data_IF_405611877397
#
_entry.id   IF_405611877397
#
_cell.length_a   1.000
_cell.length_b   1.000
_cell.length_c   1.000
_cell.angle_alpha   90.00
_cell.angle_beta   90.00
_cell.angle_gamma   90.00
#
_symmetry.space_group_name_H-M   'P 1'
#
loop_
_entity.id
_entity.type
_entity.pdbx_description
1 polymer ?
#
# COMPACT_ATOMS: atom_id res chain seq x y z
N UNK A 1 -28.64 -13.41 21.40
CA UNK A 1 -27.56 -14.42 20.70
C UNK A 1 -26.20 -13.87 21.08
N UNK A 2 -25.16 -14.02 21.00
CA UNK A 2 -24.06 -13.58 21.67
C UNK A 2 -23.06 -12.97 20.43
N UNK A 3 -22.89 -11.94 20.35
CA UNK A 3 -22.21 -11.27 19.25
C UNK A 3 -21.09 -11.80 18.36
N UNK A 4 -20.79 -11.55 17.56
CA UNK A 4 -19.24 -12.43 16.87
C UNK A 4 -18.76 -11.29 16.28
N UNK A 5 -17.39 -11.32 16.19
CA UNK A 5 -16.18 -10.19 15.84
C UNK A 5 -15.30 -11.33 14.52
N UNK A 6 -14.89 -10.25 13.63
CA UNK A 6 -13.36 -10.39 12.76
C UNK A 6 -12.47 -9.59 13.17
N UNK A 7 -11.62 -10.34 13.71
CA UNK A 7 -10.43 -9.00 14.06
C UNK A 7 -9.63 -9.33 12.64
N UNK A 8 -9.41 -8.01 12.19
CA UNK A 8 -8.39 -7.42 10.80
C UNK A 8 -7.22 -6.51 11.39
N UNK A 9 -5.79 -7.06 10.72
CA UNK A 9 -5.06 -6.42 10.82
C UNK A 9 -4.33 -5.35 9.64
N UNK A 10 -3.91 -3.99 10.29
CA UNK A 10 -3.58 -3.30 8.63
C UNK A 10 -1.99 -2.91 9.43
N UNK A 11 -1.57 -3.53 8.64
CA UNK A 11 0.27 -3.40 8.83
C UNK A 11 0.77 -2.35 7.73
N UNK A 12 0.83 -1.00 8.22
CA UNK A 12 1.81 -0.32 7.41
C UNK A 12 3.14 -0.37 7.77
N UNK A 13 3.57 0.53 7.12
CA UNK A 13 5.60 1.16 7.40
C UNK A 13 5.66 1.25 8.53
N UNK A 14 5.05 2.01 9.26
CA UNK A 14 5.34 2.33 10.64
C UNK A 14 4.64 2.17 11.90
N UNK A 15 3.65 1.48 11.73
CA UNK A 15 2.24 0.68 12.70
C UNK A 15 2.00 0.21 11.84
N UNK A 16 1.05 -0.47 12.89
CA UNK A 16 0.07 -1.75 12.43
C UNK A 16 -1.15 -0.95 13.23
N UNK A 17 -2.13 -0.95 13.21
CA UNK A 17 -3.76 -1.47 13.24
C UNK A 17 -4.70 -2.64 13.55
N UNK A 18 -4.93 -2.65 14.53
CA UNK A 18 -5.69 -3.88 14.67
C UNK A 18 -7.08 -3.18 14.86
N UNK A 19 -7.89 -4.16 13.83
CA UNK A 19 -9.55 -3.29 13.87
C UNK A 19 -10.61 -4.49 14.31
N UNK A 20 -11.56 -4.14 15.16
CA UNK A 20 -12.81 -5.45 15.19
C UNK A 20 -13.94 -5.04 14.80
N UNK A 21 -14.53 -6.12 13.62
CA UNK A 21 -15.57 -5.68 12.84
C UNK A 21 -16.52 -6.52 13.05
N UNK A 22 -17.84 -6.10 13.16
CA UNK A 22 -18.80 -7.02 12.70
C UNK A 22 -19.26 -7.63 11.99
N UNK A 23 -20.58 -8.62 11.88
CA UNK A 23 -21.01 -8.81 10.73
C UNK A 23 -21.93 -8.14 9.55
N UNK A 24 -22.13 -6.61 10.39
CA UNK A 24 -22.50 -5.35 9.36
C UNK A 24 -21.52 -5.08 8.67
N UNK A 25 -19.98 -5.10 9.32
CA UNK A 25 -19.14 -4.12 8.08
C UNK A 25 -18.79 -3.07 9.59
N UNK A 26 -19.49 -2.96 10.29
CA UNK A 26 -18.88 -1.70 11.52
C UNK A 26 -18.49 -2.06 12.57
N UNK A 27 -17.22 -0.91 12.35
CA UNK A 27 -16.05 -0.57 12.96
C UNK A 27 -16.26 -0.83 14.25
N UNK A 28 -15.78 -1.67 15.52
CA UNK A 28 -16.33 -1.37 16.83
C UNK A 28 -15.30 -0.44 17.75
N UNK A 29 -13.89 -1.15 17.33
CA UNK A 29 -12.87 -0.40 18.18
C UNK A 29 -11.84 -0.78 17.29
N UNK A 30 -10.49 0.34 17.80
CA UNK A 30 -9.35 -0.10 17.01
C UNK A 30 -8.42 -0.01 18.19
N UNK A 31 -7.03 -0.34 17.58
CA UNK A 31 -5.74 -0.20 18.43
C UNK A 31 -4.92 -0.33 17.43
N UNK A 32 -3.75 0.56 17.71
CA UNK A 32 -2.39 1.05 17.16
C UNK A 32 -1.24 0.55 17.69
N UNK A 33 0.01 0.00 16.99
CA UNK A 33 1.07 0.08 17.81
C UNK A 33 1.75 0.18 16.73
N UNK A 34 2.90 1.13 17.39
CA UNK A 34 4.35 1.70 16.21
C UNK A 34 5.50 0.99 16.43
N UNK A 35 6.13 0.36 14.72
CA UNK A 35 7.52 -0.16 15.47
C UNK A 35 8.78 0.64 14.25
N UNK A 36 10.07 0.45 14.48
CA UNK A 36 10.86 0.70 13.90
C UNK A 36 11.20 0.73 11.83
N UNK A 37 11.66 1.88 11.29
CA UNK A 37 11.69 2.08 10.09
C UNK A 37 13.25 1.74 10.21
N UNK A 38 14.14 1.12 9.93
CA UNK A 38 15.51 0.73 9.99
C UNK A 38 16.30 1.54 8.79
N UNK A 39 16.83 2.48 8.70
CA UNK A 39 17.44 2.85 7.20
C UNK A 39 18.87 3.18 7.84
N UNK A 40 20.43 2.20 7.00
CA UNK A 40 21.41 2.10 7.77
C UNK A 40 22.10 3.03 6.77
N UNK A 41 21.57 3.12 5.38
CA UNK A 41 21.96 3.75 3.99
C UNK A 41 21.15 4.67 3.42
N UNK A 42 21.38 5.53 2.66
CA UNK A 42 20.45 6.14 1.52
C UNK A 42 20.04 5.23 1.15
N UNK A 43 18.68 4.75 0.58
CA UNK A 43 17.98 3.90 0.09
C UNK A 43 17.65 2.53 0.29
N UNK A 44 18.30 2.12 1.32
CA UNK A 44 17.91 1.27 2.58
C UNK A 44 16.82 1.12 3.20
N UNK A 45 16.23 0.09 3.10
CA UNK A 45 14.75 0.10 4.15
C UNK A 45 14.34 -0.85 4.48
N UNK A 46 14.49 -1.36 5.83
CA UNK A 46 14.43 -2.85 6.39
C UNK A 46 13.35 -2.39 7.34
N UNK A 47 12.79 -3.76 8.02
CA UNK A 47 12.12 -3.68 9.15
C UNK A 47 12.39 -5.18 10.13
N UNK A 48 12.26 -5.25 11.34
CA UNK A 48 12.57 -6.40 12.29
C UNK A 48 11.03 -7.11 12.50
N UNK A 49 11.10 -8.14 11.57
CA UNK A 49 9.89 -8.85 12.30
C UNK A 49 9.43 -9.31 13.14
N UNK A 50 10.11 -9.82 14.41
CA UNK A 50 10.12 -10.22 15.32
C UNK A 50 9.24 -8.63 15.91
N UNK A 51 9.75 -7.74 15.87
CA UNK A 51 9.13 -6.45 16.48
C UNK A 51 8.05 -6.12 15.84
N UNK A 52 7.38 -6.57 14.38
CA UNK A 52 6.28 -6.34 13.90
C UNK A 52 5.41 -7.64 14.66
N UNK A 53 5.83 -8.67 14.75
CA UNK A 53 4.86 -9.67 15.28
C UNK A 53 4.34 -9.15 16.78
N UNK A 54 5.42 -8.65 17.71
CA UNK A 54 5.03 -8.23 18.97
C UNK A 54 4.28 -7.23 18.97
N UNK A 55 4.25 -6.06 17.51
CA UNK A 55 3.21 -5.05 18.05
C UNK A 55 1.44 -5.67 17.14
N UNK A 56 1.85 -7.12 16.40
CA UNK A 56 0.50 -7.48 16.13
C UNK A 56 -0.36 -8.04 17.71
N UNK A 57 0.39 -8.41 18.41
CA UNK A 57 0.21 -9.41 19.50
C UNK A 57 -0.34 -8.39 20.72
N UNK A 58 -0.04 -7.26 20.46
CA UNK A 58 -0.24 -5.82 21.91
C UNK A 58 -1.19 -5.68 21.12
N UNK A 59 -1.49 -5.27 19.78
CA UNK A 59 -2.40 -4.79 19.60
C UNK A 59 -3.83 -5.93 19.37
N UNK A 60 -3.33 -7.07 19.37
CA UNK A 60 -4.60 -7.70 19.86
C UNK A 60 -5.21 -7.52 20.65
N UNK A 61 -4.28 -7.77 21.66
CA UNK A 61 -4.64 -7.11 23.12
C UNK A 61 -5.24 -6.34 23.24
N UNK A 62 -5.25 -5.49 23.10
CA UNK A 62 -5.39 -4.03 23.49
C UNK A 62 -6.85 -4.15 22.49
N UNK A 63 -7.06 -4.66 21.54
CA UNK A 63 -8.67 -4.20 21.57
C UNK A 63 -9.48 -5.14 21.67
N UNK A 64 -9.17 -6.17 22.40
CA UNK A 64 -9.92 -6.94 23.21
C UNK A 64 -10.41 -6.26 24.63
N UNK A 65 -9.06 -5.93 25.39
CA UNK A 65 -9.29 -4.86 26.33
C UNK A 65 -10.13 -3.69 26.00
N UNK A 66 -10.00 -2.90 24.84
CA UNK A 66 -10.60 -1.92 24.72
C UNK A 66 -12.25 -1.62 24.33
N UNK A 67 -12.73 -3.22 23.60
CA UNK A 67 -14.12 -3.38 23.29
C UNK A 67 -14.72 -4.40 24.05
N UNK A 68 -14.14 -4.52 25.88
CA UNK A 68 -14.73 -5.50 26.74
C UNK A 68 -15.26 -6.72 26.12
N UNK A 69 -14.53 -7.53 25.63
CA UNK A 69 -15.20 -8.70 24.70
C UNK A 69 -14.52 -10.04 25.60
N UNK A 70 -14.97 -11.24 24.98
CA UNK A 70 -14.44 -12.00 25.43
C UNK A 70 -13.31 -12.78 24.02
N UNK A 71 -12.57 -13.06 24.63
CA UNK A 71 -11.16 -14.09 23.25
C UNK A 71 -12.51 -14.92 22.32
N UNK A 72 -13.22 -15.88 22.87
CA UNK A 72 -13.90 -16.58 22.16
C UNK A 72 -15.26 -15.92 21.23
N UNK A 73 -15.83 -14.84 21.52
CA UNK A 73 -16.24 -13.91 19.84
C UNK A 73 -15.71 -13.57 18.88
N UNK A 74 -14.14 -13.77 18.98
CA UNK A 74 -13.45 -13.29 17.75
C UNK A 74 -13.25 -15.00 16.85
N UNK A 75 -14.01 -14.90 15.92
CA UNK A 75 -14.20 -15.98 14.72
C UNK A 75 -13.64 -16.07 13.69
N UNK A 76 -12.62 -15.03 13.38
CA UNK A 76 -11.84 -14.90 11.98
C UNK A 76 -10.73 -14.41 12.28
N UNK A 77 -9.97 -14.40 11.50
CA UNK A 77 -8.49 -13.11 11.45
C UNK A 77 -8.32 -13.25 10.32
N UNK A 78 -7.75 -11.71 9.63
CA UNK A 78 -7.61 -11.74 8.59
C UNK A 78 -6.40 -10.25 8.42
N UNK A 79 -5.18 -10.80 7.76
CA UNK A 79 -4.16 -9.90 7.70
C UNK A 79 -3.79 -8.62 6.23
N UNK A 80 -4.18 -7.42 6.33
CA UNK A 80 -3.75 -6.48 5.33
C UNK A 80 -1.94 -6.14 5.28
N UNK A 81 -1.29 -6.19 4.21
CA UNK A 81 -0.26 -6.32 4.70
C UNK A 81 0.60 -5.46 3.39
N UNK A 82 1.74 -4.80 2.97
CA UNK A 82 2.19 -3.90 2.24
C UNK A 82 2.93 -5.33 1.35
N UNK A 83 2.71 -5.74 -0.03
CA UNK A 83 3.51 -6.12 -0.50
C UNK A 83 5.10 -6.41 -0.83
N UNK A 84 5.76 -7.44 -1.42
CA UNK A 84 7.12 -6.99 -1.96
C UNK A 84 8.07 -7.33 -0.94
N UNK A 85 7.69 -7.75 0.44
CA UNK A 85 8.13 -7.93 1.49
C UNK A 85 9.43 -9.18 1.32
N UNK A 86 10.66 -9.16 1.83
CA UNK A 86 11.61 -10.40 2.03
C UNK A 86 11.70 -10.75 3.04
N UNK A 87 11.87 -11.96 3.96
CA UNK A 87 11.74 -12.39 5.06
C UNK A 87 12.50 -13.89 4.51
N UNK A 88 13.77 -14.00 4.63
CA UNK A 88 14.01 -15.25 4.61
C UNK A 88 14.12 -16.04 6.27
N UNK A 89 13.36 -17.20 6.01
CA UNK A 89 13.73 -18.12 7.21
C UNK A 89 13.97 -19.40 6.92
N UNK A 90 14.94 -19.50 8.18
CA UNK A 90 15.69 -21.13 8.28
C UNK A 90 14.40 -22.39 8.43
N UNK A 91 14.80 -23.76 8.42
CA UNK A 91 14.82 -24.69 8.49
C UNK A 91 13.45 -24.92 10.11
N UNK A 92 14.52 -24.04 10.90
CA UNK A 92 14.20 -24.31 12.17
C UNK A 92 12.88 -23.27 12.62
N UNK A 93 12.98 -22.07 11.47
CA UNK A 93 11.54 -20.93 11.67
C UNK A 93 12.33 -19.54 12.11
N UNK A 94 13.72 -19.87 12.22
CA UNK A 94 14.85 -18.93 12.71
C UNK A 94 14.66 -17.62 11.27
N UNK A 95 14.53 -16.58 11.65
CA UNK A 95 14.23 -15.45 11.12
C UNK A 95 15.69 -14.66 10.67
N UNK A 96 16.46 -15.00 9.44
CA UNK A 96 17.80 -15.10 9.08
C UNK A 96 18.18 -13.51 8.36
N UNK A 97 17.58 -12.54 8.51
CA UNK A 97 17.67 -10.90 8.49
C UNK A 97 16.26 -10.25 8.76
N UNK A 98 16.64 -8.87 9.08
CA UNK A 98 15.58 -7.89 8.62
C UNK A 98 14.70 -8.00 7.30
N UNK A 99 13.60 -7.89 7.93
CA UNK A 99 12.95 -7.53 5.79
C UNK A 99 13.46 -6.62 5.12
N UNK A 100 13.46 -6.98 3.95
CA UNK A 100 13.53 -5.80 2.93
C UNK A 100 11.87 -5.40 2.69
N UNK A 101 12.08 -4.20 2.62
CA UNK A 101 10.61 -3.43 2.67
C UNK A 101 10.34 -2.98 0.95
N UNK A 102 9.70 -2.51 0.73
CA UNK A 102 8.74 -1.96 -0.65
C UNK A 102 9.55 -0.72 -0.97
N UNK A 103 10.04 0.20 -0.02
CA UNK A 103 10.36 0.76 -0.22
C UNK A 103 12.08 1.04 -0.35
N UNK A 104 13.05 -0.07 -0.48
CA UNK A 104 14.09 -0.53 -0.34
C UNK A 104 14.73 -0.97 -2.03
N UNK A 105 15.70 0.66 -2.50
CA UNK A 105 15.99 0.62 -3.06
C UNK A 105 17.41 0.30 -3.72
N UNK A 106 18.02 -0.65 -2.65
CA UNK A 106 19.42 -1.16 -2.96
C UNK A 106 19.98 -2.03 -4.43
N UNK A 107 18.72 -2.62 -4.51
CA UNK A 107 19.09 -3.57 -5.88
C UNK A 107 19.35 -2.70 -7.41
N UNK A 108 19.17 -1.29 -6.97
CA UNK A 108 19.29 -0.78 -8.54
C UNK A 108 20.45 -1.71 -9.87
N UNK A 109 21.58 -1.75 -9.44
CA UNK A 109 22.35 -2.67 -10.31
C UNK A 109 21.60 -3.89 -10.93
N UNK A 110 20.98 -4.90 -9.97
CA UNK A 110 20.16 -6.33 -9.94
C UNK A 110 19.15 -5.66 -10.84
N UNK A 111 17.99 -4.60 -10.83
CA UNK A 111 17.32 -4.02 -11.80
C UNK A 111 17.91 -3.83 -13.12
N UNK A 112 18.91 -3.23 -13.70
CA UNK A 112 19.65 -2.63 -14.50
C UNK A 112 19.63 -4.23 -15.38
N UNK A 113 20.54 -4.62 -14.81
CA UNK A 113 20.45 -6.50 -15.27
C UNK A 113 19.22 -6.94 -15.92
N UNK A 114 18.84 -7.17 -14.75
CA UNK A 114 17.17 -7.94 -15.26
C UNK A 114 16.15 -7.31 -16.48
N UNK A 115 16.42 -6.09 -15.73
CA UNK A 115 15.52 -5.41 -17.27
C UNK A 115 16.11 -5.38 -18.81
N UNK A 116 17.12 -5.40 -19.29
CA UNK A 116 18.51 -6.27 -20.06
C UNK A 116 17.97 -7.50 -19.94
N UNK A 117 18.20 -8.72 -19.38
CA UNK A 117 17.86 -9.87 -20.00
C UNK A 117 16.27 -10.51 -19.90
N UNK A 118 15.86 -9.86 -19.12
CA UNK A 118 14.10 -10.17 -19.51
C UNK A 118 13.58 -9.39 -21.39
N UNK A 119 14.47 -8.34 -21.75
CA UNK A 119 14.37 -7.90 -22.72
C UNK A 119 12.74 -6.92 -22.90
N UNK A 120 12.41 -6.16 -21.27
CA UNK A 120 11.04 -4.97 -21.04
C UNK A 120 11.55 -4.82 -19.57
N UNK A 121 10.85 -3.79 -19.78
CA UNK A 121 11.10 -3.18 -18.23
C UNK A 121 10.19 -3.37 -16.92
N UNK A 122 11.17 -4.47 -16.29
CA UNK A 122 10.46 -4.98 -14.91
C UNK A 122 10.45 -3.92 -13.88
N UNK A 123 10.69 -3.18 -13.54
CA UNK A 123 10.95 -2.07 -12.84
C UNK A 123 12.41 -1.77 -12.34
N UNK A 124 12.26 -1.10 -10.81
CA UNK A 124 13.62 -0.37 -10.43
C UNK A 124 14.36 -1.23 -9.20
N UNK A 125 14.98 -0.25 -8.42
CA UNK A 125 15.94 -1.47 -7.41
C UNK A 125 14.82 -1.87 -6.25
N UNK A 126 13.48 -1.19 -6.58
CA UNK A 126 12.51 -1.17 -5.34
C UNK A 126 11.93 -2.35 -5.69
N UNK A 127 11.67 -2.97 -6.56
CA UNK A 127 10.83 -4.31 -7.66
C UNK A 127 10.89 -5.55 -6.39
N UNK A 128 9.94 -6.68 -6.54
CA UNK A 128 10.88 -7.66 -5.77
C UNK A 128 11.72 -8.40 -6.64
N UNK A 129 11.88 -8.85 -7.40
CA UNK A 129 12.82 -9.78 -8.14
C UNK A 129 14.27 -9.10 -7.87
N UNK A 130 14.58 -8.10 -8.36
CA UNK A 130 15.89 -7.06 -8.09
C UNK A 130 16.47 -7.22 -6.72
N UNK A 131 15.17 -7.18 -5.49
CA UNK A 131 16.39 -7.53 -4.31
C UNK A 131 16.22 -8.83 -3.93
N UNK A 132 15.65 -9.68 -4.35
CA UNK A 132 15.99 -11.45 -4.35
C UNK A 132 17.11 -11.15 -4.88
N UNK A 133 17.24 -11.49 -6.22
CA UNK A 133 18.85 -11.38 -6.83
C UNK A 133 20.16 -10.41 -5.81
N UNK A 134 19.58 -9.43 -4.88
CA UNK A 134 20.65 -8.64 -4.19
C UNK A 134 20.78 -9.73 -3.41
N UNK A 135 19.57 -10.24 -2.69
CA UNK A 135 20.30 -11.11 -0.99
C UNK A 135 20.74 -12.34 -1.99
N UNK A 136 20.46 -13.08 -2.98
CA UNK A 136 21.01 -13.54 -3.37
C UNK A 136 23.15 -13.73 -3.37
N UNK A 137 22.83 -12.98 -3.92
CA UNK A 137 24.04 -12.08 -4.50
C UNK A 137 24.91 -11.51 -3.30
N UNK A 138 24.84 -11.01 -2.83
CA UNK A 138 25.60 -9.85 -1.62
C UNK A 138 25.36 -10.83 -0.17
N UNK A 139 24.48 -11.50 0.25
CA UNK A 139 24.36 -12.40 1.24
C UNK A 139 23.64 -14.04 1.03
N UNK A 140 25.13 -14.38 0.45
CA UNK A 140 24.52 -16.59 -0.02
C UNK A 140 24.58 -17.02 0.98
N UNK A 141 24.99 -16.87 2.12
CA UNK A 141 24.64 -18.05 3.44
C UNK A 141 23.54 -17.43 3.93
N UNK A 142 22.76 -16.50 3.79
CA UNK A 142 21.14 -16.60 4.10
C UNK A 142 20.42 -16.68 3.23
N UNK A 143 20.96 -16.69 1.84
CA UNK A 143 20.18 -17.86 0.57
C UNK A 143 19.99 -18.75 0.85
N UNK A 144 20.98 -19.55 0.71
CA UNK A 144 22.09 -20.77 1.10
C UNK A 144 20.48 -21.43 2.03
N UNK A 145 20.61 -20.75 3.55
CA UNK A 145 20.36 -21.36 4.30
C UNK A 145 18.38 -21.19 4.23
N UNK A 146 18.26 -20.41 3.73
CA UNK A 146 16.77 -19.98 3.75
C UNK A 146 16.50 -20.98 3.42
N UNK A 147 15.47 -21.90 3.56
CA UNK A 147 14.54 -22.81 3.39
C UNK A 147 12.66 -22.14 3.22
N UNK A 148 12.77 -21.16 3.43
CA UNK A 148 11.27 -20.51 2.60
C UNK A 148 11.89 -18.57 3.02
N UNK A 149 11.43 -18.24 1.38
CA UNK A 149 11.26 -16.55 2.14
C UNK A 149 9.60 -16.30 1.55
N UNK A 150 9.38 -15.37 2.99
CA UNK A 150 8.06 -14.96 3.27
C UNK A 150 7.88 -13.38 2.99
N UNK A 151 6.76 -13.50 2.14
CA UNK A 151 6.28 -11.60 2.28
C UNK A 151 5.52 -11.51 3.80
N UNK A 152 5.44 -10.13 4.14
CA UNK A 152 4.87 -9.76 5.64
C UNK A 152 3.48 -10.53 5.99
N UNK A 153 2.93 -10.71 4.71
CA UNK A 153 1.13 -11.27 4.43
C UNK A 153 1.66 -12.48 5.53
N UNK A 154 2.21 -13.01 4.41
CA UNK A 154 2.71 -14.72 5.12
C UNK A 154 3.28 -14.90 6.19
N UNK A 155 4.39 -14.21 6.53
CA UNK A 155 5.04 -14.43 8.09
C UNK A 155 4.12 -14.15 9.38
N UNK A 156 2.88 -13.41 9.13
CA UNK A 156 2.17 -13.46 10.42
C UNK A 156 1.21 -14.54 10.20
N UNK A 157 1.03 -14.72 8.81
CA UNK A 157 0.01 -16.07 9.50
C UNK A 157 0.32 -17.09 9.63
N UNK A 158 2.13 -17.55 9.51
CA UNK A 158 2.85 -18.70 9.84
C UNK A 158 3.13 -18.25 11.20
N UNK A 159 3.13 -17.28 11.43
CA UNK A 159 3.55 -17.12 13.08
C UNK A 159 2.36 -17.43 13.73
N UNK A 160 1.03 -16.93 13.39
CA UNK A 160 -0.46 -17.55 13.67
C UNK A 160 -0.80 -18.87 13.67
N UNK A 161 -0.83 -19.46 13.01
CA UNK A 161 -1.07 -21.18 12.50
C UNK A 161 0.21 -21.87 12.04
N UNK A 162 1.25 -21.69 12.24
CA UNK A 162 2.37 -22.60 11.44
C UNK A 162 2.23 -23.16 10.15
N UNK A 163 1.30 -22.54 9.71
CA UNK A 163 1.22 -22.78 7.96
C UNK A 163 1.47 -21.75 6.88
N UNK A 164 2.00 -22.18 5.95
CA UNK A 164 3.18 -21.19 5.21
C UNK A 164 2.21 -20.76 3.75
N UNK A 165 1.35 -20.13 3.60
CA UNK A 165 0.82 -19.53 2.29
C UNK A 165 0.93 -17.99 1.81
N UNK A 166 1.27 -18.09 0.59
CA UNK A 166 1.05 -16.13 0.11
C UNK A 166 -0.19 -16.04 -0.16
N UNK A 167 -0.88 -15.26 -1.17
CA UNK A 167 -1.92 -15.33 -1.40
C UNK A 167 -2.02 -13.97 -3.01
N UNK A 168 -3.00 -13.91 -3.60
CA UNK A 168 -2.78 -13.11 -5.23
C UNK A 168 -1.80 -12.21 -5.21
N UNK A 169 -2.35 -11.13 -4.11
CA UNK A 169 -1.63 -9.53 -4.45
C UNK A 169 -0.38 -9.77 -4.35
N UNK A 170 0.46 -10.37 -3.21
CA UNK A 170 1.50 -10.76 -2.83
C UNK A 170 2.30 -12.07 -3.36
N UNK A 171 2.04 -12.82 -4.32
CA UNK A 171 2.48 -13.48 -5.53
C UNK A 171 3.38 -13.51 -6.36
N UNK A 172 4.73 -13.62 -6.43
CA UNK A 172 5.12 -12.77 -7.82
C UNK A 172 5.77 -13.96 -8.81
N UNK A 173 5.28 -15.26 -8.42
CA UNK A 173 5.83 -16.50 -9.17
C UNK A 173 4.81 -16.91 -9.67
N UNK A 174 3.29 -17.09 -8.85
CA UNK A 174 2.50 -17.77 -9.56
C UNK A 174 1.28 -16.40 -10.07
N UNK A 175 0.49 -17.16 -10.64
CA UNK A 175 -0.87 -15.99 -11.66
C UNK A 175 -1.65 -16.75 -12.02
N UNK A 176 -2.96 -16.67 -11.52
CA UNK A 176 -4.30 -17.35 -12.68
C UNK A 176 -4.10 -16.62 -14.34
N UNK A 177 -3.66 -15.94 -14.30
CA UNK A 177 -4.12 -14.86 -15.75
C UNK A 177 -2.85 -15.71 -16.34
N UNK A 178 -2.84 -16.63 -17.52
CA UNK A 178 -2.19 -17.42 -17.60
C UNK A 178 -0.94 -16.28 -18.57
N UNK A 179 -1.09 -14.90 -19.30
CA UNK A 179 -0.19 -14.17 -19.98
C UNK A 179 0.64 -13.11 -19.05
N UNK A 180 0.19 -13.05 -17.54
CA UNK A 180 0.88 -12.64 -16.33
C UNK A 180 1.74 -13.65 -15.85
N UNK A 181 1.57 -15.30 -16.20
CA UNK A 181 2.60 -16.54 -15.18
C UNK A 181 3.29 -16.43 -16.56
N UNK A 182 3.15 -16.08 -17.81
CA UNK A 182 4.29 -16.36 -18.88
C UNK A 182 5.36 -15.13 -18.69
N UNK A 183 4.59 -13.88 -18.27
CA UNK A 183 6.14 -13.01 -17.86
C UNK A 183 6.69 -12.99 -16.87
N UNK A 184 6.17 -13.55 -15.61
CA UNK A 184 6.84 -14.12 -14.15
C UNK A 184 7.82 -14.87 -14.85
N UNK A 185 7.53 -16.49 -15.78
CA UNK A 185 8.44 -17.36 -15.84
C UNK A 185 9.36 -16.55 -16.40
N UNK A 186 9.60 -15.82 -17.80
CA UNK A 186 10.71 -14.90 -18.25
C UNK A 186 11.03 -13.89 -17.10
N UNK A 187 10.30 -13.38 -16.39
CA UNK A 187 11.54 -12.55 -15.45
C UNK A 187 12.51 -13.42 -14.06
N UNK A 188 11.35 -14.75 -14.02
CA UNK A 188 12.54 -15.41 -12.99
C UNK A 188 13.46 -16.31 -13.98
N UNK A 189 13.04 -16.33 -14.89
CA UNK A 189 14.62 -17.13 -15.77
C UNK A 189 15.61 -15.92 -15.88
N UNK A 190 15.05 -15.16 -16.05
CA UNK A 190 16.02 -13.49 -16.37
C UNK A 190 16.73 -13.34 -15.25
N UNK A 191 16.25 -13.70 -13.69
CA UNK A 191 16.79 -13.55 -12.58
C UNK A 191 17.13 -14.40 -12.17
N UNK A 192 17.29 -15.28 -12.98
CA UNK A 192 18.30 -16.81 -12.02
C UNK A 192 17.43 -17.32 -11.35
N UNK A 193 16.74 -17.63 -10.88
CA UNK A 193 15.81 -17.76 -9.65
C UNK A 193 14.93 -19.48 -10.01
N UNK A 194 15.17 -19.87 -11.50
CA UNK A 194 14.72 -21.31 -11.69
C UNK A 194 14.82 -22.43 -10.92
N UNK A 195 16.08 -22.10 -10.45
CA UNK A 195 16.13 -23.23 -9.50
C UNK A 195 16.03 -23.32 -8.03
N UNK A 196 15.12 -22.25 -7.42
CA UNK A 196 15.16 -21.59 -6.10
C UNK A 196 13.90 -21.62 -5.74
N UNK A 197 12.80 -22.21 -6.97
CA UNK A 197 11.13 -21.77 -6.85
C UNK A 197 10.34 -23.03 -5.53
N UNK A 198 11.08 -24.11 -5.09
CA UNK A 198 10.73 -24.21 -3.54
C UNK A 198 11.33 -23.23 -2.14
N UNK A 199 11.29 -22.74 -2.77
CA UNK A 199 11.62 -21.61 -1.46
C UNK A 199 10.86 -20.41 -1.41
N UNK A 200 9.65 -20.35 -2.57
CA UNK A 200 8.29 -19.70 -2.40
C UNK A 200 6.96 -20.10 -1.86
N UNK A 201 6.66 -19.65 -0.93
CA UNK A 201 5.22 -19.79 -0.31
C UNK A 201 4.30 -20.33 -1.47
N UNK A 202 3.22 -21.91 -1.75
CA UNK A 202 2.15 -21.91 -2.01
C UNK A 202 1.14 -21.03 -2.13
N UNK A 203 0.67 -20.58 -3.30
CA UNK A 203 -0.55 -19.70 -3.00
C UNK A 203 -2.13 -20.00 -2.54
N UNK A 204 -2.76 -19.15 -1.93
CA UNK A 204 -4.18 -19.23 -1.41
C UNK A 204 -4.63 -18.13 -1.63
N UNK A 205 -6.28 -18.64 -2.02
CA UNK A 205 -7.28 -17.30 -2.28
C UNK A 205 -7.11 -15.97 -0.79
N UNK A 206 -7.82 -15.68 -1.09
CA UNK A 206 -7.65 -14.33 0.31
C UNK A 206 -9.01 -14.91 1.10
N UNK A 207 -9.81 -15.35 0.54
CA UNK A 207 -10.79 -15.86 1.45
C UNK A 207 -10.51 -17.32 1.84
N UNK A 208 -9.55 -18.05 1.60
CA UNK A 208 -9.71 -18.90 2.34
C UNK A 208 -9.06 -19.46 3.65
N UNK A 209 -9.35 -20.07 4.32
CA UNK A 209 -8.81 -20.59 5.72
C UNK A 209 -7.27 -21.37 5.13
N UNK A 210 -6.14 -20.79 5.69
CA UNK A 210 -5.11 -20.78 5.95
C UNK A 210 -4.59 -21.84 6.79
N UNK A 211 -5.16 -21.52 7.94
CA UNK A 211 -5.22 -22.46 9.15
C UNK A 211 -5.87 -21.73 10.22
N UNK A 212 -5.32 -22.32 11.26
CA UNK A 212 -6.18 -21.56 12.77
C UNK A 212 -4.92 -21.46 13.91
N UNK A 213 -5.34 -20.25 14.75
CA UNK A 213 -4.40 -20.04 15.87
C UNK A 213 -3.94 -21.04 16.84
N UNK A 214 -2.56 -21.25 16.68
CA UNK A 214 -2.01 -22.22 17.58
C UNK A 214 -2.04 -21.73 19.23
N UNK A 215 -2.01 -22.83 19.77
CA UNK A 215 -1.78 -22.35 21.23
C UNK A 215 -0.60 -21.49 21.94
N UNK A 216 0.61 -21.27 21.34
CA UNK A 216 1.08 -20.32 21.32
C UNK A 216 0.84 -19.22 21.10
N UNK A 217 0.35 -18.95 19.62
CA UNK A 217 -0.10 -17.35 19.54
C UNK A 217 -1.21 -16.88 19.97
N UNK A 218 -2.24 -18.05 19.95
CA UNK A 218 -3.43 -17.60 21.26
C UNK A 218 -2.91 -16.71 22.43
N UNK A 219 -2.07 -17.51 23.00
CA UNK A 219 -1.13 -16.99 24.43
C UNK A 219 -0.30 -15.06 24.06
N UNK A 220 -0.01 -15.89 23.04
CA UNK A 220 1.13 -14.14 22.69
C UNK A 220 -0.12 -12.91 22.15
N UNK A 221 -1.24 -13.15 21.57
CA UNK A 221 -2.39 -12.42 21.23
C UNK A 221 -3.46 -12.26 22.13
N UNK A 222 -3.38 -12.65 22.98
CA UNK A 222 -4.64 -13.02 23.86
C UNK A 222 -5.61 -13.12 23.46
N UNK A 223 -6.25 -14.51 22.66
CA UNK A 223 -6.72 -14.78 22.01
C UNK A 223 -6.91 -16.78 22.26
N UNK A 224 -8.35 -16.98 21.88
CA UNK A 224 -8.19 -18.45 22.16
C UNK A 224 -7.91 -19.25 20.32
N UNK A 225 -7.12 -20.83 20.86
CA UNK A 225 -6.76 -21.78 19.96
C UNK A 225 -7.78 -22.04 18.94
N UNK A 226 -7.58 -22.59 17.65
CA UNK A 226 -8.44 -22.66 16.88
C UNK A 226 -9.50 -21.62 15.66
N UNK A 227 -9.05 -20.27 16.34
CA UNK A 227 -10.04 -19.64 15.18
C UNK A 227 -8.94 -19.76 14.06
N UNK A 228 -9.94 -19.84 12.90
CA UNK A 228 -9.43 -19.59 11.64
C UNK A 228 -8.72 -18.43 11.32
N UNK A 229 -7.73 -18.68 10.38
CA UNK A 229 -6.91 -17.55 10.03
C UNK A 229 -7.15 -17.28 8.34
N UNK A 230 -7.37 -16.37 7.56
CA UNK A 230 -7.54 -16.20 6.47
C UNK A 230 -6.75 -15.47 5.45
N UNK A 231 -6.72 -16.18 3.69
CA UNK A 231 -5.23 -15.59 2.96
C UNK A 231 -5.06 -13.95 3.35
N UNK A 232 -5.77 -13.20 3.39
CA UNK A 232 -6.00 -11.59 3.60
C UNK A 232 -5.51 -11.47 2.36
N UNK A 233 -4.81 -9.95 2.30
CA UNK A 233 -4.73 -8.91 1.04
C UNK A 233 -3.28 -8.27 1.48
N UNK A 234 -2.86 -7.98 0.39
CA UNK A 234 -1.82 -6.61 0.16
C UNK A 234 -2.59 -5.24 0.71
N UNK A 235 -2.05 -4.40 1.00
CA UNK A 235 -2.69 -3.14 1.94
C UNK A 235 -3.93 -2.70 0.04
N UNK A 236 -3.19 -2.42 -1.13
CA UNK A 236 -4.04 -1.89 -1.82
C UNK A 236 -5.24 -2.55 -2.35
N UNK A 237 -4.52 -3.92 -2.52
CA UNK A 237 -6.79 -4.67 -2.38
C UNK A 237 -7.19 -4.37 -1.20
N UNK A 238 -6.72 -4.57 0.07
CA UNK A 238 -7.66 -4.01 0.83
C UNK A 238 -8.14 -2.72 1.20
N UNK A 239 -7.62 -1.68 0.80
CA UNK A 239 -8.07 -0.22 0.56
C UNK A 239 -9.43 -0.11 -0.48
N UNK A 240 -9.08 -1.12 -1.93
CA UNK A 240 -9.61 -0.97 -2.37
C UNK A 240 -11.06 -1.57 -2.18
N UNK A 241 -10.99 -2.89 -1.17
CA UNK A 241 -12.25 -3.62 -1.18
C UNK A 241 -13.11 -2.59 0.05
N UNK A 242 -11.84 -1.91 1.06
CA UNK A 242 -12.50 -0.83 1.80
C UNK A 242 -13.47 0.06 1.02
N UNK A 243 -13.18 0.63 0.23
CA UNK A 243 -14.21 2.13 -0.43
C UNK A 243 -15.21 0.82 -1.41
N UNK A 244 -15.36 -0.36 -0.88
CA UNK A 244 -16.81 -0.97 -1.78
C UNK A 244 -16.14 -0.97 -3.49
N UNK A 245 -15.27 -1.18 -3.72
CA UNK A 245 -14.95 -0.97 -5.08
C UNK A 245 -14.46 -2.74 -5.22
N UNK A 246 -15.28 -3.53 -5.50
CA UNK A 246 -15.21 -4.85 -5.47
C UNK A 246 -15.25 -5.64 -7.33
N UNK A 247 -15.83 -5.09 -7.78
CA UNK A 247 -16.16 -5.16 -8.79
C UNK A 247 -16.21 -4.52 -10.64
N UNK A 248 -16.18 -5.37 -11.49
CA UNK A 248 -15.27 -4.62 -12.90
C UNK A 248 -16.08 -3.02 -12.91
N UNK A 249 -15.20 -2.21 -13.09
CA UNK A 249 -15.49 -0.84 -13.94
C UNK A 249 -15.74 0.38 -12.73
N UNK A 250 -15.24 -0.43 -10.98
CA UNK A 250 -15.59 0.60 -9.94
C UNK A 250 -14.27 0.99 -10.26
N UNK A 251 -14.20 1.96 -9.64
CA UNK A 251 -12.97 3.77 -9.65
C UNK A 251 -13.28 4.12 -7.98
N UNK A 252 -11.92 3.91 -7.43
CA UNK A 252 -11.10 5.36 -6.24
C UNK A 252 -10.28 5.43 -6.16
N UNK A 253 -10.36 6.77 -5.77
CA UNK A 253 -9.01 7.51 -5.60
C UNK A 253 -8.15 7.06 -3.93
N UNK A 254 -7.34 7.08 -4.04
CA UNK A 254 -6.83 7.10 -2.24
C UNK A 254 -5.98 8.98 -2.22
N UNK A 255 -6.27 9.28 -1.64
CA UNK A 255 -5.57 10.80 -0.86
C UNK A 255 -4.58 10.39 0.24
N UNK A 256 -3.57 10.24 0.09
CA UNK A 256 -2.87 9.65 1.06
C UNK A 256 -1.31 10.49 1.31
N UNK A 257 -0.10 10.32 1.43
CA UNK A 257 1.07 10.80 1.62
C UNK A 257 1.72 10.37 0.29
N UNK A 258 1.72 9.15 -0.94
CA UNK A 258 1.32 8.96 -1.96
C UNK A 258 -0.28 9.67 -2.31
N UNK A 259 -0.41 9.37 -3.87
CA UNK A 259 -2.37 9.30 -4.27
C UNK A 259 -2.32 8.42 -5.69
N UNK A 260 -3.16 7.67 -5.44
CA UNK A 260 -3.43 6.84 -6.83
C UNK A 260 -4.92 6.70 -6.93
N UNK A 261 -5.23 6.40 -8.21
CA UNK A 261 -6.51 6.34 -9.08
C UNK A 261 -6.35 4.59 -9.12
N UNK A 262 -7.34 4.11 -8.69
CA UNK A 262 -7.36 2.72 -9.39
C UNK A 262 -8.50 2.26 -9.77
N UNK A 263 -9.01 1.53 -10.71
CA UNK A 263 -10.41 0.77 -11.51
C UNK A 263 -9.56 -0.75 -11.27
N UNK A 264 -11.22 -1.54 -11.61
CA UNK A 264 -11.11 -2.94 -11.43
C UNK A 264 -11.43 -3.18 -12.97
N UNK A 265 -10.40 -4.08 -13.46
CA UNK A 265 -10.45 -4.13 -15.03
C UNK A 265 -10.69 -6.16 -14.61
N UNK A 266 -11.17 -6.93 -15.73
CA UNK A 266 -10.68 -8.27 -16.19
C UNK A 266 -9.33 -8.56 -16.74
N UNK A 267 -9.07 -8.30 -18.08
CA UNK A 267 -7.83 -8.13 -18.64
C UNK A 267 -7.20 -6.80 -18.45
N UNK A 268 -5.86 -7.25 -17.97
CA UNK A 268 -5.16 -5.53 -18.94
C UNK A 268 -5.04 -5.17 -19.83
N UNK A 269 -5.55 -5.61 -21.29
CA UNK A 269 -5.95 -4.88 -22.11
C UNK A 269 -7.17 -4.34 -22.32
N UNK A 270 -7.67 -4.53 -21.04
CA UNK A 270 -9.00 -3.39 -21.47
C UNK A 270 -8.85 -2.46 -21.36
N UNK A 271 -7.81 -1.79 -20.52
CA UNK A 271 -7.69 -0.26 -19.74
C UNK A 271 -5.83 -0.43 -20.26
N UNK A 272 -5.49 0.34 -20.75
CA UNK A 272 -3.80 0.23 -20.60
C UNK A 272 -3.59 1.60 -19.49
N UNK A 273 -2.93 0.82 -18.17
CA UNK A 273 -2.53 1.50 -17.18
C UNK A 273 -0.96 1.16 -16.87
N UNK A 274 -0.57 2.64 -16.27
CA UNK A 274 0.92 2.35 -15.90
C UNK A 274 1.33 0.98 -15.07
N UNK A 275 0.53 0.93 -14.42
CA UNK A 275 0.95 0.21 -13.38
C UNK A 275 -0.31 -0.82 -13.33
N UNK A 276 -0.36 -2.10 -12.88
CA UNK A 276 -1.43 -3.65 -12.41
C UNK A 276 -0.95 -4.17 -11.22
N UNK A 277 -1.67 -4.47 -10.13
CA UNK A 277 -1.69 -5.38 -9.49
C UNK A 277 -2.69 -6.32 -9.77
N UNK A 278 -2.99 -7.70 -9.13
CA UNK A 278 -3.81 -8.66 -9.29
C UNK A 278 -4.96 -8.56 -7.55
N UNK A 279 -5.81 -8.10 -7.73
CA UNK A 279 -7.04 -7.44 -7.09
C UNK A 279 -7.45 -9.10 -6.49
N UNK A 280 -7.86 -10.41 -7.48
CA UNK A 280 -8.22 -11.32 -7.12
C UNK A 280 -8.20 -12.38 -7.91
N UNK A 281 -8.67 -14.00 -8.44
CA UNK A 281 -8.27 -14.70 -9.40
C UNK A 281 -9.16 -14.69 -10.20
N UNK A 282 -10.14 -13.18 -9.95
CA UNK A 282 -10.93 -12.64 -11.36
C UNK A 282 -10.74 -11.42 -12.09
N UNK A 283 -10.08 -10.78 -10.68
CA UNK A 283 -9.52 -8.90 -11.21
C UNK A 283 -8.62 -8.78 -11.01
N UNK A 284 -7.77 -7.80 -12.01
CA UNK A 284 -6.83 -7.33 -11.75
C UNK A 284 -7.14 -5.84 -10.84
N UNK A 285 -6.13 -5.16 -10.90
CA UNK A 285 -6.36 -3.61 -10.47
C UNK A 285 -5.22 -2.69 -11.57
N UNK A 286 -6.21 -1.96 -12.28
CA UNK A 286 -5.39 -1.01 -13.02
C UNK A 286 -4.73 0.50 -12.22
N UNK A 287 -3.70 0.75 -12.06
CA UNK A 287 -3.05 1.95 -10.67
C UNK A 287 -2.24 2.81 -11.35
N UNK A 288 -2.69 3.78 -11.49
CA UNK A 288 -2.53 5.39 -11.76
C UNK A 288 -1.54 6.19 -10.44
N UNK A 289 -0.67 6.01 -9.99
CA UNK A 289 -0.01 6.49 -9.38
C UNK A 289 0.57 7.79 -9.30
N UNK A 290 0.73 8.90 -8.26
CA UNK A 290 1.44 10.05 -8.10
C UNK A 290 2.54 9.86 -7.19
N UNK A 291 3.62 10.09 -7.48
CA UNK A 291 5.05 9.88 -6.48
C UNK A 291 4.80 10.80 -5.63
N UNK A 292 3.81 11.82 -5.45
CA UNK A 292 3.97 13.06 -4.17
C UNK A 292 2.26 13.62 -4.21
N UNK A 293 2.04 13.04 -3.56
CA UNK A 293 0.16 13.42 -3.09
C UNK A 293 -0.02 14.30 -2.20
N UNK A 294 -0.28 14.24 -0.60
CA UNK A 294 -0.99 14.55 -0.29
C UNK A 294 0.64 15.21 0.91
N UNK A 295 1.82 14.44 0.41
CA UNK A 295 2.88 15.40 1.17
C UNK A 295 3.31 16.59 0.01
N UNK A 296 2.66 16.82 -0.60
CA UNK A 296 2.57 17.61 -1.07
C UNK A 296 1.97 19.03 -0.85
N UNK A 297 1.14 19.06 -0.22
CA UNK A 297 0.11 19.51 0.64
C UNK A 297 1.15 19.56 2.03
N UNK A 298 1.32 18.89 3.03
CA UNK A 298 2.11 19.03 4.01
C UNK A 298 3.33 19.41 4.09
N UNK A 299 3.73 19.44 3.01
CA UNK A 299 5.47 20.53 2.09
C UNK A 299 4.90 21.60 2.49
N UNK A 300 4.18 22.06 1.52
CA UNK A 300 3.01 23.72 1.48
C UNK A 300 3.14 24.18 2.79
N UNK A 301 2.02 23.04 3.63
CA UNK A 301 2.02 23.99 4.96
C UNK A 301 3.21 24.33 5.68
N UNK A 302 4.10 23.00 5.35
CA UNK A 302 5.67 23.21 6.33
C UNK A 302 6.26 24.64 5.80
N UNK A 303 6.87 25.06 4.59
CA UNK A 303 7.00 25.78 4.01
C UNK A 303 6.27 27.57 4.69
N UNK A 304 5.10 27.49 3.82
CA UNK A 304 4.07 28.37 3.65
C UNK A 304 3.48 29.07 5.26
N UNK A 305 3.09 27.73 6.39
CA UNK A 305 2.94 28.39 7.75
C UNK A 305 3.37 26.97 8.83
N UNK A 306 4.90 27.69 8.79
CA UNK A 306 5.51 27.05 9.89
C UNK A 306 5.22 27.61 11.27
N UNK A 307 5.04 28.61 11.30
CA UNK A 307 5.04 29.67 12.54
C UNK A 307 3.60 28.38 13.10
N UNK A 308 2.48 28.83 12.32
CA UNK A 308 0.83 28.16 12.99
C UNK A 308 1.43 26.76 13.04
N UNK A 309 1.76 26.11 12.40
CA UNK A 309 2.37 24.09 12.48
C UNK A 309 3.12 24.41 14.25
N UNK A 310 3.64 25.02 14.18
CA UNK A 310 4.52 24.97 15.38
C UNK A 310 3.91 25.27 16.62
N UNK A 311 2.71 26.03 16.49
CA UNK A 311 1.75 26.61 17.54
C UNK A 311 0.15 25.53 17.87
N UNK A 312 -0.13 24.70 16.34
CA UNK A 312 -1.17 24.37 16.15
C UNK A 312 -1.14 22.80 16.33
N UNK A 313 0.37 22.19 15.93
CA UNK A 313 0.56 20.89 15.84
C UNK A 313 -0.08 20.42 14.48
N UNK A 314 -0.68 19.08 14.34
CA UNK A 314 -1.79 18.67 13.84
C UNK A 314 -3.00 19.77 13.32
N UNK A 315 -4.03 20.43 13.81
CA UNK A 315 -4.62 21.34 13.88
C UNK A 315 -4.18 22.32 12.67
N UNK A 316 -3.10 22.48 12.15
CA UNK A 316 -2.63 23.46 11.12
C UNK A 316 -3.56 23.00 10.31
N UNK A 317 -3.64 21.98 9.87
CA UNK A 317 -4.46 21.84 8.33
C UNK A 317 -6.04 22.13 8.16
N UNK A 318 -6.55 22.11 9.54
CA UNK A 318 -7.78 22.22 9.48
C UNK A 318 -7.80 23.82 9.28
N UNK A 319 -6.81 24.77 10.25
CA UNK A 319 -6.68 26.30 10.06
C UNK A 319 -6.61 26.57 8.68
N UNK A 320 -5.58 25.62 8.09
CA UNK A 320 -4.75 26.07 6.32
C UNK A 320 -6.00 26.16 5.64
N UNK A 321 -6.78 25.34 5.88
CA UNK A 321 -8.23 25.08 4.84
C UNK A 321 -9.27 25.82 5.16
N UNK A 322 -9.31 26.52 6.21
CA UNK A 322 -10.02 28.06 6.50
C UNK A 322 -9.92 29.09 5.72
N UNK A 323 -8.09 29.51 6.08
CA UNK A 323 -7.74 29.91 5.52
C UNK A 323 -7.51 30.53 3.94
N UNK A 324 -7.50 29.29 3.30
CA UNK A 324 -7.58 28.95 1.82
C UNK A 324 -8.96 29.20 0.91
N UNK A 325 -9.51 28.75 1.81
CA UNK A 325 -11.41 28.33 1.30
C UNK A 325 -11.77 29.48 0.97
N UNK A 326 -11.27 30.69 0.78
CA UNK A 326 -11.59 32.25 0.11
C UNK A 326 -11.16 32.39 -1.31
N UNK A 327 -9.87 31.11 -1.60
CA UNK A 327 -9.12 31.12 -2.73
C UNK A 327 -10.42 30.98 -3.94
N UNK A 328 -10.18 31.91 -5.08
CA UNK A 328 -10.96 31.21 -6.33
C UNK A 328 -10.29 30.22 -6.80
N UNK A 329 -11.28 29.37 -7.57
CA UNK A 329 -10.93 28.02 -8.47
C UNK A 329 -10.01 28.39 -9.47
N UNK A 330 -9.12 27.81 -9.88
CA UNK A 330 -8.03 28.07 -10.56
C UNK A 330 -6.63 29.38 -10.15
N UNK A 331 -6.75 29.65 -8.49
CA UNK A 331 -5.61 30.31 -7.64
C UNK A 331 -5.52 31.42 -8.60
N UNK A 332 -6.63 31.88 -8.63
CA UNK A 332 -6.35 33.69 -9.49
C UNK A 332 -4.72 33.77 -10.89
N UNK A 333 -5.30 32.22 -11.39
CA UNK A 333 -4.21 32.11 -12.44
C UNK A 333 -2.97 31.36 -12.02
N UNK A 334 -2.67 31.24 -10.77
CA UNK A 334 -1.38 30.74 -11.01
C UNK A 334 -1.69 28.86 -10.64
N UNK A 335 -0.73 28.55 -10.83
CA UNK A 335 -0.13 27.09 -11.68
C UNK A 335 0.75 26.46 -10.51
N UNK A 336 0.68 25.32 -9.86
CA UNK A 336 1.51 24.93 -9.47
C UNK A 336 1.67 23.51 -10.02
N UNK A 337 2.83 22.86 -9.43
CA UNK A 337 2.97 21.25 -9.79
C UNK A 337 3.43 20.71 -8.54
N UNK A 338 3.06 19.40 -8.12
CA UNK A 338 3.39 18.54 -7.16
C UNK A 338 4.36 17.60 -6.89
N UNK A 339 5.56 17.80 -8.06
CA UNK A 339 6.59 17.35 -8.79
C UNK A 339 7.57 17.05 -7.48
N UNK A 340 7.53 17.40 -6.27
CA UNK A 340 8.67 17.58 -5.17
C UNK A 340 9.55 16.16 -5.76
N UNK A 341 9.22 15.30 -5.64
CA UNK A 341 10.21 14.06 -5.68
C UNK A 341 10.47 13.27 -7.35
N UNK A 342 9.80 14.13 -8.33
CA UNK A 342 9.29 13.11 -9.70
C UNK A 342 8.47 13.40 -9.53
N UNK A 343 8.02 12.76 -11.02
CA UNK A 343 6.36 12.44 -11.53
C UNK A 343 6.21 11.05 -11.96
N UNK A 344 5.27 10.21 -11.99
CA UNK A 344 4.48 9.16 -12.38
C UNK A 344 3.15 9.66 -13.24
N UNK A 345 2.92 8.32 -14.01
CA UNK A 345 3.72 7.89 -15.44
C UNK A 345 3.41 8.80 -16.03
N UNK A 346 4.74 9.18 -17.18
CA UNK A 346 5.64 8.07 -16.80
C UNK A 346 6.61 8.94 -15.82
N UNK A 347 7.59 7.70 -15.44
CA UNK A 347 8.51 8.29 -14.41
C UNK A 347 9.52 8.99 -15.12
N UNK A 348 9.45 9.93 -14.15
CA UNK A 348 10.29 11.16 -14.59
C UNK A 348 11.03 11.70 -13.40
N UNK A 349 12.22 11.30 -12.49
CA UNK A 349 13.27 11.60 -11.68
C UNK A 349 13.55 12.91 -11.85
N UNK A 350 13.45 13.68 -13.11
CA UNK A 350 13.93 15.35 -12.81
C UNK A 350 12.93 15.89 -13.26
N UNK A 351 11.19 15.69 -13.05
CA UNK A 351 10.52 16.64 -13.19
C UNK A 351 10.09 16.91 -11.48
N UNK A 352 9.92 18.62 -11.55
CA UNK A 352 10.19 19.33 -10.43
C UNK A 352 9.23 20.28 -9.77
N UNK A 353 8.83 20.61 -8.68
CA UNK A 353 7.94 21.32 -8.51
C UNK A 353 8.19 22.94 -8.77
N UNK A 354 7.00 23.53 -9.23
CA UNK A 354 6.97 24.68 -10.07
C UNK A 354 5.78 25.37 -9.71
N UNK A 355 5.91 26.93 -9.45
CA UNK A 355 4.98 27.65 -9.25
C UNK A 355 5.10 28.82 -10.84
N UNK A 356 4.07 28.78 -11.38
CA UNK A 356 3.99 29.46 -12.67
C UNK A 356 2.78 30.64 -12.72
N UNK A 357 3.59 31.76 -13.10
CA UNK A 357 2.45 32.99 -13.55
C UNK A 357 2.28 33.41 -11.77
N UNK A 358 3.59 33.28 -11.02
CA UNK A 358 2.99 34.22 -9.64
C UNK A 358 3.16 35.66 -9.90
N UNK A 359 2.53 36.44 -9.32
CA UNK A 359 2.09 38.15 -9.19
C UNK A 359 2.16 38.52 -7.97
N UNK A 360 2.11 40.04 -7.62
CA UNK A 360 2.32 40.75 -6.21
C UNK A 360 1.02 40.65 -5.67
N UNK A 361 0.05 40.44 -7.04
CA UNK A 361 -1.23 39.86 -5.84
C UNK A 361 -1.64 38.33 -5.24
N UNK A 362 -0.78 37.50 -5.45
CA UNK A 362 -0.51 36.08 -4.63
C UNK A 362 0.02 36.36 -3.37
N UNK A 363 -0.42 35.52 -2.83
CA UNK A 363 -0.21 35.55 -1.41
C UNK A 363 0.21 33.59 -0.94
N UNK A 364 0.56 33.56 0.27
CA UNK A 364 0.66 32.44 0.86
C UNK A 364 -0.81 31.37 0.77
N UNK A 365 -1.69 31.82 0.80
CA UNK A 365 -3.08 31.10 0.69
C UNK A 365 -3.15 30.65 -1.18
N UNK A 366 -2.90 31.59 -2.27
CA UNK A 366 -2.86 31.24 -3.41
C UNK A 366 -1.73 30.07 -3.80
N UNK A 367 -0.55 30.18 -2.89
CA UNK A 367 0.48 29.02 -3.15
C UNK A 367 -0.07 27.47 -2.91
N UNK A 368 -0.28 27.68 -1.93
CA UNK A 368 -1.02 26.39 -0.68
C UNK A 368 -2.44 25.84 -1.74
N UNK A 369 -3.36 26.84 -2.16
CA UNK A 369 -4.22 26.09 -2.61
C UNK A 369 -3.88 25.22 -4.30
N UNK A 370 -3.02 26.23 -5.02
CA UNK A 370 -2.42 26.04 -6.40
C UNK A 370 -1.87 24.17 -6.09
N UNK A 371 -1.10 24.44 -5.15
CA UNK A 371 -0.65 22.94 -4.63
C UNK A 371 -1.43 21.78 -4.52
N UNK A 372 -3.33 21.82 -4.25
CA UNK A 372 -4.13 21.48 -4.06
C UNK A 372 -4.87 21.02 -5.35
N UNK A 373 -4.75 22.06 -6.09
CA UNK A 373 -5.33 21.80 -7.49
C UNK A 373 -4.91 20.62 -8.26
N UNK A 374 -3.55 21.06 -8.30
CA UNK A 374 -2.19 20.46 -9.17
C UNK A 374 -2.64 18.62 -8.84
N UNK A 375 -2.75 18.12 -7.55
CA UNK A 375 -3.03 17.39 -7.28
C UNK A 375 -4.78 16.47 -7.88
N UNK A 376 -5.59 17.55 -7.85
CA UNK A 376 -7.05 17.16 -8.38
C UNK A 376 -6.67 16.94 -10.09
N UNK A 377 -5.98 18.24 -10.47
CA UNK A 377 -5.47 18.14 -12.05
C UNK A 377 -4.63 17.06 -12.56
N UNK A 378 -3.78 15.97 -11.69
CA UNK A 378 -3.25 14.87 -12.18
C UNK A 378 -4.44 13.98 -12.32
N UNK A 379 -5.28 14.02 -10.93
CA UNK A 379 -6.51 12.65 -10.59
C UNK A 379 -7.44 12.80 -12.03
N UNK A 380 -7.51 14.24 -12.40
CA UNK A 380 -8.52 14.60 -13.98
C UNK A 380 -8.00 13.76 -15.35
N UNK A 381 -6.49 14.09 -15.32
CA UNK A 381 -6.19 13.79 -16.18
C UNK A 381 -6.04 11.80 -16.33
N UNK A 382 -5.80 11.35 -15.60
CA UNK A 382 -6.23 9.77 -15.14
C UNK A 382 -7.73 9.35 -15.30
N UNK A 383 -8.69 10.59 -14.72
CA UNK A 383 -9.75 10.27 -15.31
C UNK A 383 -10.26 10.13 -16.45
N UNK A 384 -9.93 11.14 -17.39
CA UNK A 384 -9.98 11.19 -18.25
C UNK A 384 -9.31 10.05 -19.13
N UNK A 385 -8.20 9.55 -19.08
CA UNK A 385 -7.48 8.23 -19.92
C UNK A 385 -8.01 6.83 -19.60
N UNK A 386 -8.61 7.31 -18.22
CA UNK A 386 -10.31 5.60 -18.12
C UNK A 386 -11.18 5.90 -18.82
N UNK A 387 -11.84 6.93 -18.75
CA UNK A 387 -13.33 7.15 -19.19
C UNK A 387 -13.00 6.93 -21.16
N UNK A 388 -11.50 7.19 -21.66
CA UNK A 388 -11.54 7.44 -22.96
C UNK A 388 -11.66 5.87 -23.55
N UNK A 389 -10.60 5.01 -22.50
CA UNK A 389 -10.36 3.66 -22.64
C UNK A 389 -12.02 2.82 -22.44
N UNK A 390 -12.48 3.12 -21.55
CA UNK A 390 -13.75 2.21 -20.96
C UNK A 390 -14.62 2.83 -22.09
N UNK A 391 -14.55 3.62 -22.52
CA UNK A 391 -15.72 4.43 -23.55
C UNK A 391 -17.27 5.03 -22.88
N UNK A 392 -16.87 5.26 -21.59
CA UNK A 392 -17.74 5.96 -20.59
C UNK A 392 -17.56 6.61 -19.78
N UNK A 393 -18.19 7.56 -19.25
CA UNK A 393 -17.99 8.85 -18.16
C UNK A 393 -18.46 8.10 -16.65
N UNK A 394 -17.67 8.06 -15.65
CA UNK A 394 -18.14 7.76 -14.35
C UNK A 394 -19.03 9.32 -14.33
N UNK A 395 -20.14 8.87 -13.38
CA UNK A 395 -21.24 9.56 -12.57
C UNK A 395 -20.70 9.87 -11.12
N UNK A 396 -19.82 8.73 -10.38
CA UNK A 396 -19.46 9.38 -8.97
C UNK A 396 -18.11 8.21 -8.41
N UNK A 397 -17.45 9.03 -7.87
CA UNK A 397 -15.94 8.03 -7.28
C UNK A 397 -15.81 8.23 -5.88
N UNK A 398 -15.38 7.36 -5.30
CA UNK A 398 -15.36 7.01 -4.33
C UNK A 398 -13.66 7.67 -3.98
N UNK A 399 -13.75 8.51 -2.19
CA UNK A 399 -12.35 8.77 -2.57
C UNK A 399 -12.01 8.35 -0.73
N UNK A 400 -10.61 8.13 -0.21
CA UNK A 400 -10.04 7.62 0.79
C UNK A 400 -8.73 8.19 0.91
N UNK A 401 -8.74 8.02 2.44
CA UNK A 401 -7.27 8.11 2.54
C UNK A 401 -7.56 9.49 3.53
N UNK A 402 -6.06 9.94 4.29
CA UNK A 402 -6.38 11.29 5.03
C UNK A 402 -6.51 13.06 4.50
N UNK A 403 -6.31 12.84 2.97
CA UNK A 403 -6.31 13.88 2.42
C UNK A 403 -8.31 14.03 2.06
N UNK A 404 -9.19 13.03 2.22
CA UNK A 404 -9.84 12.79 2.22
C UNK A 404 -11.47 13.54 3.30
N UNK A 405 -10.71 13.56 4.40
CA UNK A 405 -11.51 14.55 5.50
C UNK A 405 -11.36 15.69 5.45
N UNK A 406 -11.03 16.66 4.51
CA UNK A 406 -10.92 18.04 4.44
C UNK A 406 -12.06 18.04 3.13
N UNK A 407 -13.00 18.79 3.93
CA UNK A 407 -14.00 19.24 2.80
C UNK A 407 -13.98 20.02 1.54
N UNK A 408 -13.23 20.96 1.83
CA UNK A 408 -12.66 21.63 0.86
C UNK A 408 -11.82 20.87 -0.20
N UNK A 409 -11.14 19.93 -0.06
CA UNK A 409 -10.30 19.82 -0.50
C UNK A 409 -11.21 18.77 -1.67
N UNK A 410 -11.89 18.23 -1.07
CA UNK A 410 -13.04 16.83 -1.83
C UNK A 410 -14.08 17.85 -2.60
N UNK A 411 -14.56 19.03 -2.35
CA UNK A 411 -14.78 19.57 -3.20
C UNK A 411 -14.56 20.26 -4.20
N UNK A 412 -13.35 20.52 -4.02
CA UNK A 412 -12.19 21.22 -5.20
C UNK A 412 -12.21 19.80 -6.05
N UNK A 413 -11.85 19.23 -5.44
CA UNK A 413 -11.25 17.41 -6.42
C UNK A 413 -12.76 16.93 -7.04
N UNK A 414 -14.15 17.57 -6.94
CA UNK A 414 -15.33 16.93 -7.44
C UNK A 414 -15.00 18.65 -8.50
N UNK A 415 -15.22 19.30 -8.84
CA UNK A 415 -15.18 20.64 -9.02
C UNK A 415 -14.29 20.19 -10.17
N UNK A 416 -12.87 19.85 -10.13
CA UNK A 416 -11.76 19.78 -11.53
C UNK A 416 -12.29 18.62 -11.74
N UNK A 417 -12.63 17.44 -11.31
CA UNK A 417 -13.43 15.98 -11.88
C UNK A 417 -15.07 15.94 -12.44
N UNK A 418 -15.53 16.61 -12.27
CA UNK A 418 -17.05 17.36 -12.76
C UNK A 418 -18.20 15.66 -12.20
N UNK A 419 -17.74 15.58 -11.06
CA UNK A 419 -18.53 14.27 -10.63
C UNK A 419 -18.31 14.63 -9.18
#
# INVERSE_FOLDING_TARGET
MIQKYILSFDCGTTAVKAVLINFEGKVICNAKAEYSLIQLHPGWAEQNPEELWKAICKTSQNVITKASIKPDQIIGLIYAAPWKNIIPIDANGNVLRNSLIWMDARASAQAERLNQAAGFFVGTGQEYWPRLMWVKENEPEIWENAKVIMGLNTYFKWKTTGQIATEPSDDFFHSYNPSIQSDYDKIIHAAGLDEDLDKFPPMKLATEEVGKVTIQAAEEMGLVQGIPVFGGFGDLPAITIGTGCCQENMVHIYFGTSSWLVDIIRNREDIEAPQYFTFNSQYEGGLFALQTGCFAFDWAVEQFYHSERQILGGEVFDFVNKDIAGIPAGSDNLIATHWLNGELPPLSKNAKSVFFNVTSNHDRRHLVHAVMESICYTHRRYLEHYEKAAGKKLHSIRVVGGGAVSDLWMQMLSDVLQI
#
